data_IF_156325400767
#
_entry.id   IF_156325400767
#
_cell.length_a   1.000
_cell.length_b   1.000
_cell.length_c   1.000
_cell.angle_alpha   90.00
_cell.angle_beta   90.00
_cell.angle_gamma   90.00
#
_symmetry.space_group_name_H-M   'P 1'
#
loop_
_entity.id
_entity.type
_entity.pdbx_description
1 polymer ?
#
# COMPACT_ATOMS: atom_id res chain seq x y z
N UNK A 1 -21.99 -3.57 4.24
CA UNK A 1 -22.97 -3.19 3.37
C UNK A 1 -22.36 -2.20 2.93
N UNK A 2 -20.78 -2.25 2.31
CA UNK A 2 -19.91 -1.28 1.58
C UNK A 2 -19.58 -2.65 0.43
N UNK A 3 -18.99 -2.00 -0.56
CA UNK A 3 -18.96 -2.85 -1.50
C UNK A 3 -17.42 -3.10 -1.28
N UNK A 4 -17.06 -1.56 -1.68
CA UNK A 4 -15.67 -1.45 -1.83
C UNK A 4 -15.06 0.16 -1.53
N UNK A 5 -13.92 0.20 -0.98
CA UNK A 5 -13.50 1.32 -0.82
C UNK A 5 -12.12 1.66 -1.63
N UNK A 6 -12.47 2.27 -2.85
CA UNK A 6 -11.59 3.05 -3.82
C UNK A 6 -10.45 3.70 -3.70
N UNK A 7 -9.71 3.71 -3.25
CA UNK A 7 -8.39 4.63 -3.58
C UNK A 7 -8.07 5.95 -4.73
N UNK A 8 -8.09 6.48 -4.45
CA UNK A 8 -7.66 7.66 -5.95
C UNK A 8 -6.82 8.69 -4.99
N UNK A 9 -5.62 9.08 -6.15
CA UNK A 9 -4.46 9.67 -5.97
C UNK A 9 -3.38 8.82 -5.00
N UNK A 10 -2.74 9.55 -4.55
CA UNK A 10 -1.06 9.21 -3.64
C UNK A 10 -0.67 8.05 -4.72
N UNK A 11 0.39 7.49 -3.68
CA UNK A 11 1.35 6.94 -4.40
C UNK A 11 1.54 5.58 -3.08
N UNK A 12 1.72 4.46 -4.29
CA UNK A 12 2.47 3.25 -3.47
C UNK A 12 3.78 3.32 -3.15
N UNK A 13 3.97 2.80 -2.15
CA UNK A 13 5.78 2.66 -1.74
C UNK A 13 6.39 1.31 -2.16
N UNK A 14 7.49 1.82 -3.03
CA UNK A 14 8.09 1.04 -3.73
C UNK A 14 9.38 0.87 -3.38
N UNK A 15 10.51 -0.39 -3.08
CA UNK A 15 11.88 -0.07 -3.13
C UNK A 15 12.15 -0.24 -4.29
N UNK A 16 13.33 0.63 -5.10
CA UNK A 16 13.81 1.18 -5.92
C UNK A 16 15.25 0.73 -6.13
N UNK A 17 15.51 -0.27 -6.94
CA UNK A 17 16.89 -0.72 -7.16
C UNK A 17 17.27 0.10 -8.36
N UNK A 18 18.33 0.90 -7.93
CA UNK A 18 18.72 1.97 -9.74
C UNK A 18 20.55 1.28 -9.78
N UNK A 19 20.56 0.99 -11.21
CA UNK A 19 21.84 0.09 -11.21
C UNK A 19 22.44 1.40 -11.73
N UNK A 20 23.74 0.90 -11.84
CA UNK A 20 24.80 1.99 -12.04
C UNK A 20 25.39 0.79 -13.58
N UNK A 21 25.29 1.26 -14.74
CA UNK A 21 25.50 1.09 -15.67
C UNK A 21 26.90 0.69 -16.15
N UNK A 22 27.77 1.37 -15.30
CA UNK A 22 29.17 1.63 -15.63
C UNK A 22 30.18 0.51 -14.59
N UNK A 23 29.04 0.62 -13.38
CA UNK A 23 29.80 -0.12 -12.50
C UNK A 23 29.61 -1.79 -12.94
N UNK A 24 28.04 -2.18 -13.40
CA UNK A 24 27.87 -3.21 -13.88
C UNK A 24 28.66 -3.91 -14.88
N UNK A 25 28.90 -2.97 -16.02
CA UNK A 25 30.35 -3.45 -16.82
C UNK A 25 31.33 -4.15 -15.92
N UNK A 26 31.99 -2.58 -15.25
CA UNK A 26 33.53 -2.93 -14.32
C UNK A 26 33.35 -4.59 -13.77
N UNK A 27 32.42 -4.71 -12.95
CA UNK A 27 32.52 -6.00 -12.35
C UNK A 27 31.79 -7.22 -13.31
N UNK A 28 31.54 -7.23 -14.88
CA UNK A 28 30.72 -8.05 -15.19
C UNK A 28 29.89 -9.06 -14.96
N UNK A 29 28.81 -7.41 -14.69
CA UNK A 29 27.45 -8.29 -14.08
C UNK A 29 26.80 -7.57 -15.02
N UNK A 30 25.74 -8.52 -15.78
CA UNK A 30 24.49 -8.46 -16.37
C UNK A 30 23.01 -8.13 -15.29
N UNK A 31 22.67 -7.51 -16.09
CA UNK A 31 21.27 -6.60 -15.46
C UNK A 31 20.21 -8.03 -15.01
N UNK A 32 20.01 -9.27 -15.91
CA UNK A 32 19.45 -10.33 -16.03
C UNK A 32 20.18 -10.95 -14.22
N UNK A 33 20.84 -11.35 -14.38
CA UNK A 33 22.04 -11.51 -13.43
C UNK A 33 21.46 -10.99 -11.45
N UNK A 34 21.57 -9.54 -12.13
CA UNK A 34 20.58 -8.82 -10.85
C UNK A 34 19.71 -9.22 -10.30
N UNK A 35 18.53 -9.23 -11.55
CA UNK A 35 17.15 -9.22 -11.31
C UNK A 35 17.29 -11.30 -11.17
N UNK A 36 17.99 -12.17 -11.41
CA UNK A 36 17.88 -13.22 -11.05
C UNK A 36 18.31 -13.17 -9.14
N UNK A 37 19.42 -12.37 -8.87
CA UNK A 37 19.90 -12.54 -7.64
C UNK A 37 18.74 -11.94 -6.42
N UNK A 38 17.61 -10.95 -7.23
CA UNK A 38 16.76 -10.41 -6.48
C UNK A 38 15.79 -11.30 -6.44
N UNK A 39 15.18 -12.23 -7.71
CA UNK A 39 14.02 -13.45 -7.35
C UNK A 39 14.81 -13.92 -6.55
N UNK A 40 16.09 -15.09 -6.52
CA UNK A 40 16.04 -15.84 -5.68
C UNK A 40 16.27 -15.28 -4.21
N UNK A 41 16.54 -14.18 -3.70
CA UNK A 41 16.59 -13.47 -2.56
C UNK A 41 15.39 -13.34 -1.78
N UNK A 42 14.52 -13.15 -2.56
CA UNK A 42 13.02 -13.13 -2.01
C UNK A 42 11.94 -14.10 -1.74
N UNK A 43 12.54 -15.08 -1.25
CA UNK A 43 11.68 -16.27 -1.33
C UNK A 43 11.54 -16.96 0.54
N UNK A 44 10.59 -17.39 -0.11
CA UNK A 44 9.73 -18.55 1.22
C UNK A 44 10.22 -19.96 1.08
N UNK A 45 10.87 -20.82 2.03
CA UNK A 45 10.69 -22.14 1.39
C UNK A 45 10.31 -22.49 2.89
N UNK A 46 8.79 -23.44 2.41
CA UNK A 46 8.51 -24.25 3.71
C UNK A 46 9.70 -25.58 3.62
N UNK A 47 10.41 -25.87 5.29
CA UNK A 47 11.04 -26.71 5.18
C UNK A 47 10.60 -28.00 6.09
N UNK A 48 11.47 -29.31 6.28
CA UNK A 48 10.91 -30.31 6.67
C UNK A 48 10.54 -30.01 8.71
N UNK A 49 9.44 -30.66 8.79
CA UNK A 49 9.42 -30.99 10.22
C UNK A 49 10.73 -31.70 11.22
N UNK A 50 11.19 -31.50 12.55
CA UNK A 50 11.83 -31.43 12.57
C UNK A 50 11.24 -32.30 14.10
N UNK A 51 11.65 -33.49 14.59
CA UNK A 51 11.05 -33.83 15.85
C UNK A 51 11.96 -33.94 16.66
N UNK A 52 12.13 -33.51 17.49
CA UNK A 52 12.73 -33.31 18.80
C UNK A 52 12.06 -33.83 20.48
N UNK A 53 12.33 -35.04 21.20
CA UNK A 53 11.82 -34.97 22.14
C UNK A 53 10.48 -34.81 22.43
N UNK A 54 9.54 -35.83 21.55
CA UNK A 54 8.24 -36.03 21.52
C UNK A 54 7.47 -35.10 21.19
N UNK A 55 7.96 -34.24 20.62
CA UNK A 55 7.63 -32.39 20.10
C UNK A 55 7.88 -32.08 18.49
N UNK A 56 7.07 -32.02 17.94
CA UNK A 56 7.29 -32.05 16.15
C UNK A 56 7.39 -30.19 15.80
N UNK A 57 8.44 -30.07 15.83
CA UNK A 57 8.80 -28.43 15.15
C UNK A 57 9.24 -28.68 14.18
N UNK A 58 8.10 -27.58 13.26
CA UNK A 58 7.90 -27.38 11.65
C UNK A 58 9.45 -26.32 11.54
N UNK A 59 10.07 -26.46 10.43
CA UNK A 59 11.15 -25.49 10.23
C UNK A 59 10.83 -24.55 9.56
N UNK A 60 10.91 -23.47 9.24
CA UNK A 60 10.41 -22.19 8.40
C UNK A 60 11.53 -21.50 7.93
N UNK A 61 11.89 -21.31 6.71
CA UNK A 61 13.07 -20.16 6.36
C UNK A 61 11.94 -19.26 5.50
N UNK A 62 12.19 -18.15 6.08
CA UNK A 62 11.49 -16.85 5.54
C UNK A 62 13.04 -16.07 5.43
N UNK A 63 12.69 -15.85 4.25
CA UNK A 63 13.91 -15.13 3.35
C UNK A 63 13.59 -13.91 2.60
N UNK A 64 12.52 -13.04 3.53
CA UNK A 64 11.40 -11.86 2.35
C UNK A 64 12.39 -10.70 3.05
N UNK A 65 12.74 -9.86 1.85
CA UNK A 65 13.18 -8.60 2.29
C UNK A 65 12.55 -7.68 2.63
N UNK A 66 12.96 -7.12 4.00
CA UNK A 66 12.33 -6.02 4.49
C UNK A 66 12.95 -4.81 4.74
N UNK A 67 14.06 -4.44 4.85
CA UNK A 67 14.90 -3.50 4.82
C UNK A 67 15.64 -2.83 3.96
N UNK A 68 15.91 -1.95 3.78
CA UNK A 68 16.92 -1.43 2.50
C UNK A 68 18.24 -2.39 2.81
N UNK A 69 18.95 -2.33 4.09
CA UNK A 69 19.98 -2.88 4.31
C UNK A 69 19.93 -4.68 3.71
N UNK A 70 18.75 -5.17 4.03
CA UNK A 70 18.31 -6.39 3.08
C UNK A 70 18.91 -6.48 2.01
N UNK A 71 18.45 -5.53 0.88
CA UNK A 71 18.91 -5.11 -0.36
C UNK A 71 19.79 -4.92 -0.52
N UNK A 72 20.70 -4.40 0.21
CA UNK A 72 21.99 -3.98 -0.26
C UNK A 72 23.44 -4.63 0.36
N UNK A 73 22.87 -6.27 0.85
CA UNK A 73 23.71 -7.73 1.04
C UNK A 73 23.39 -8.57 0.52
N UNK A 74 22.39 -8.06 -0.57
CA UNK A 74 22.41 -9.57 -2.16
C UNK A 74 23.52 -9.53 -2.55
N UNK A 75 24.40 -10.59 -2.54
CA UNK A 75 25.05 -11.11 -3.14
C UNK A 75 24.79 -11.38 -4.73
N UNK A 76 25.61 -10.66 -5.56
CA UNK A 76 25.39 -10.74 -7.25
C UNK A 76 25.97 -11.72 -7.58
N UNK A 77 27.19 -11.97 -7.12
CA UNK A 77 28.39 -12.96 -8.13
C UNK A 77 29.56 -12.92 -6.66
N UNK A 78 30.49 -13.91 -6.64
CA UNK A 78 32.07 -13.93 -6.06
C UNK A 78 32.94 -14.00 -7.48
N UNK A 79 33.83 -12.99 -7.20
CA UNK A 79 35.20 -12.47 -7.71
C UNK A 79 36.24 -13.57 -7.72
N UNK A 80 36.86 -14.04 -8.89
CA UNK A 80 37.58 -15.16 -8.83
C UNK A 80 38.01 -15.09 -7.30
N UNK A 81 39.02 -14.41 -6.73
CA UNK A 81 39.59 -14.68 -5.43
C UNK A 81 38.20 -14.90 -4.16
N UNK A 82 37.29 -15.20 -4.65
CA UNK A 82 35.96 -15.65 -3.48
C UNK A 82 35.71 -14.59 -3.19
N UNK A 83 35.98 -12.94 -3.37
CA UNK A 83 35.18 -11.97 -2.73
C UNK A 83 34.16 -11.53 -3.28
N UNK A 84 32.87 -11.36 -2.43
CA UNK A 84 31.45 -11.21 -2.88
C UNK A 84 31.42 -9.80 -3.20
N UNK A 85 30.63 -9.63 -4.77
CA UNK A 85 29.95 -8.31 -5.18
C UNK A 85 28.75 -8.38 -4.36
N UNK A 86 28.45 -7.07 -3.86
CA UNK A 86 26.53 -7.22 -3.41
C UNK A 86 26.39 -5.92 -4.46
N UNK A 87 25.06 -5.98 -4.18
CA UNK A 87 23.91 -5.12 -4.68
C UNK A 87 24.53 -3.43 -4.61
N UNK A 88 24.42 -3.04 -3.38
CA UNK A 88 25.44 -2.12 -3.25
C UNK A 88 26.33 -1.21 -3.92
N UNK A 89 27.49 -2.49 -4.38
CA UNK A 89 28.29 -2.12 -4.95
C UNK A 89 28.17 -1.59 -6.46
N UNK A 90 26.53 -2.19 -7.09
CA UNK A 90 26.59 -2.08 -8.43
C UNK A 90 25.28 -1.27 -8.65
N UNK A 91 24.55 -0.84 -7.30
CA UNK A 91 23.04 -0.19 -7.66
C UNK A 91 22.74 0.88 -6.57
N UNK A 92 22.00 1.72 -6.31
CA UNK A 92 21.47 2.34 -5.20
C UNK A 92 20.05 1.96 -4.75
N UNK A 93 20.27 1.34 -3.86
CA UNK A 93 18.71 1.15 -3.40
C UNK A 93 18.27 2.14 -2.62
N UNK A 94 16.46 2.32 -2.69
CA UNK A 94 16.47 3.95 -2.03
C UNK A 94 14.52 3.09 -2.02
N UNK A 95 13.95 3.84 -1.13
CA UNK A 95 12.54 3.82 -0.79
C UNK A 95 11.95 4.85 -2.01
N UNK A 96 11.13 4.66 -2.83
CA UNK A 96 10.51 5.75 -3.72
C UNK A 96 8.96 5.25 -4.01
N UNK A 97 8.29 6.72 -4.58
CA UNK A 97 6.83 5.81 -5.16
C UNK A 97 6.84 4.80 -6.16
N UNK A 98 6.08 4.51 -6.35
CA UNK A 98 5.14 3.59 -7.46
C UNK A 98 5.73 4.58 -8.85
N UNK A 99 5.83 4.05 -9.83
CA UNK A 99 5.33 5.04 -11.37
C UNK A 99 3.65 5.72 -10.93
N UNK A 100 3.90 7.29 -11.22
CA UNK A 100 2.17 7.89 -11.19
C UNK A 100 1.76 7.83 -12.64
N UNK A 101 0.37 7.39 -12.28
CA UNK A 101 -0.98 6.94 -13.26
C UNK A 101 -1.32 7.85 -13.06
N UNK A 102 -2.09 8.56 -11.97
CA UNK A 102 -2.94 10.08 -11.96
C UNK A 102 -2.42 10.58 -10.55
N UNK A 103 -3.49 12.15 -10.53
CA UNK A 103 -3.08 12.80 -9.32
C UNK A 103 -4.66 12.83 -9.05
N UNK A 104 -4.70 13.21 -7.23
CA UNK A 104 -5.75 13.49 -7.14
C UNK A 104 -5.60 14.75 -6.52
N UNK A 105 -6.24 15.98 -6.59
CA UNK A 105 -5.83 17.33 -6.14
C UNK A 105 -7.13 17.98 -5.32
N UNK A 106 -7.00 18.67 -4.64
CA UNK A 106 -8.02 19.12 -3.35
C UNK A 106 -7.51 20.81 -3.28
N UNK A 107 -9.13 21.52 -3.90
CA UNK A 107 -8.88 23.10 -3.78
C UNK A 107 -7.89 23.75 -4.15
N UNK A 108 -7.08 23.47 -5.70
CA UNK A 108 -5.94 23.97 -5.99
C UNK A 108 -4.62 24.16 -4.94
N UNK A 109 -4.40 23.19 -3.92
CA UNK A 109 -3.87 23.42 -2.67
C UNK A 109 -2.84 22.21 -2.66
N UNK A 110 -2.60 21.50 -3.79
CA UNK A 110 -1.93 20.42 -3.65
C UNK A 110 -2.33 19.00 -3.86
N UNK A 111 -1.56 17.96 -3.77
CA UNK A 111 -1.74 16.56 -4.15
C UNK A 111 -1.85 15.93 -2.70
N UNK A 112 -3.68 15.32 -3.08
CA UNK A 112 -4.13 14.55 -1.92
C UNK A 112 -3.90 12.61 -2.10
N UNK A 113 -4.08 12.09 -0.91
CA UNK A 113 -4.82 11.17 -1.33
C UNK A 113 -6.16 10.45 -1.29
N UNK A 114 -7.00 10.04 -2.25
CA UNK A 114 -8.08 10.62 -1.60
C UNK A 114 -9.16 8.74 -1.40
N UNK A 115 -10.51 7.93 -0.71
CA UNK A 115 -11.49 6.92 -0.63
C UNK A 115 -12.99 7.85 -0.76
N UNK A 116 -12.96 6.11 -1.88
CA UNK A 116 -14.27 6.59 -2.61
C UNK A 116 -15.15 5.49 -1.91
N UNK A 117 -15.97 5.65 -0.74
CA UNK A 117 -16.99 4.42 -0.44
C UNK A 117 -17.95 3.67 -1.07
N UNK A 118 -17.96 2.72 -1.88
CA UNK A 118 -19.09 2.63 -2.30
C UNK A 118 -19.80 1.40 -1.80
N UNK A 119 -21.35 1.74 -2.02
CA UNK A 119 -22.21 1.42 -1.16
C UNK A 119 -22.63 -0.04 -2.15
N UNK A 120 -22.82 -1.06 -1.40
CA UNK A 120 -23.72 -2.13 -2.14
C UNK A 120 -25.32 -1.58 -2.27
N UNK A 121 -25.27 -2.32 -3.87
CA UNK A 121 -26.88 -2.59 -4.66
C UNK A 121 -28.13 -2.70 -2.99
N UNK A 122 -29.01 -2.01 -3.42
CA UNK A 122 -30.22 -2.55 -2.35
C UNK A 122 -29.92 -1.82 -0.77
N UNK A 123 -28.60 -1.62 -0.23
CA UNK A 123 -29.01 -0.99 0.84
C UNK A 123 -29.13 -0.18 1.42
N UNK A 124 -29.48 0.41 2.48
CA UNK A 124 -29.62 2.10 3.18
C UNK A 124 -28.27 2.78 2.95
N UNK A 125 -28.30 3.93 2.04
CA UNK A 125 -27.27 5.10 1.66
C UNK A 125 -27.12 5.60 3.31
N UNK A 126 -27.94 6.32 4.14
CA UNK A 126 -28.05 6.82 5.09
C UNK A 126 -27.44 6.37 6.42
N UNK A 127 -27.60 5.10 6.76
CA UNK A 127 -27.22 3.97 7.96
C UNK A 127 -26.16 3.51 7.43
N UNK A 128 -25.51 3.55 6.16
CA UNK A 128 -24.15 3.52 5.69
C UNK A 128 -22.80 4.48 5.81
N UNK A 129 -23.80 5.80 4.99
CA UNK A 129 -22.98 6.87 5.71
C UNK A 129 -22.42 7.41 6.80
N UNK A 130 -23.45 6.84 7.84
CA UNK A 130 -23.42 7.30 9.14
C UNK A 130 -22.31 6.27 10.13
N UNK A 131 -22.43 4.80 10.09
CA UNK A 131 -21.50 3.87 9.95
C UNK A 131 -20.01 4.36 9.26
N UNK A 132 -19.88 4.50 8.49
CA UNK A 132 -18.31 4.96 7.96
C UNK A 132 -18.09 6.05 8.75
N UNK A 133 -18.95 7.46 9.18
CA UNK A 133 -18.28 8.69 9.38
C UNK A 133 -18.06 8.34 10.62
N UNK A 134 -18.41 7.20 11.82
CA UNK A 134 -18.26 6.62 13.25
C UNK A 134 -16.90 6.23 12.88
N UNK A 135 -16.64 5.34 11.91
CA UNK A 135 -15.50 4.74 11.65
C UNK A 135 -14.55 5.15 11.32
N UNK A 136 -14.35 6.72 10.47
CA UNK A 136 -13.37 7.25 10.21
C UNK A 136 -13.28 8.16 11.51
N UNK A 137 -14.12 8.81 12.34
CA UNK A 137 -13.91 9.26 13.75
C UNK A 137 -12.65 8.37 14.47
N UNK A 138 -13.24 7.39 15.01
CA UNK A 138 -12.60 5.86 15.40
C UNK A 138 -11.12 6.21 14.86
N UNK A 139 -10.90 6.21 13.17
CA UNK A 139 -9.58 6.29 12.80
C UNK A 139 -8.99 7.21 12.64
N UNK A 140 -9.09 8.18 12.86
CA UNK A 140 -8.57 9.94 13.71
C UNK A 140 -7.39 9.90 14.78
N UNK A 141 -7.54 8.92 15.74
CA UNK A 141 -6.53 8.67 16.80
C UNK A 141 -5.41 7.94 16.34
N UNK A 142 -5.51 7.50 15.15
CA UNK A 142 -4.37 6.31 14.51
C UNK A 142 -3.77 6.87 13.63
N UNK A 143 -4.10 7.93 12.62
CA UNK A 143 -3.66 8.94 11.89
C UNK A 143 -2.26 9.60 12.69
N UNK A 144 -0.89 9.44 11.43
CA UNK A 144 0.13 10.94 11.93
C UNK A 144 -0.03 11.74 12.27
N UNK A 145 0.54 12.86 12.89
CA UNK A 145 0.67 14.41 13.45
C UNK A 145 0.64 14.70 11.87
N UNK A 146 -0.41 15.94 11.60
CA UNK A 146 -0.52 16.58 10.68
C UNK A 146 -1.37 15.94 9.50
N UNK A 147 -1.99 14.67 9.76
CA UNK A 147 -2.87 14.13 8.86
C UNK A 147 -4.20 14.47 9.17
N UNK A 148 -5.28 14.99 8.14
CA UNK A 148 -5.99 15.43 8.32
C UNK A 148 -7.37 14.77 7.03
N UNK A 149 -8.82 14.45 7.69
CA UNK A 149 -9.14 13.82 6.56
C UNK A 149 -10.54 14.91 6.62
N UNK A 150 -10.72 14.78 5.33
CA UNK A 150 -11.88 15.62 4.68
C UNK A 150 -12.73 15.18 3.98
N UNK A 151 -13.86 15.43 4.59
CA UNK A 151 -15.27 14.98 3.71
C UNK A 151 -15.49 15.78 2.47
N UNK A 152 -15.14 15.19 1.46
CA UNK A 152 -15.13 16.12 -0.04
C UNK A 152 -17.15 15.87 -0.70
N UNK A 153 -17.34 14.85 -0.58
CA UNK A 153 -19.27 14.81 -0.78
C UNK A 153 -19.69 13.81 0.32
N UNK A 154 -20.63 13.78 0.29
CA UNK A 154 -21.62 13.07 1.60
C UNK A 154 -22.98 13.28 1.22
N UNK A 155 -23.27 12.35 0.56
CA UNK A 155 -24.77 12.05 -0.02
C UNK A 155 -26.39 12.26 1.28
N UNK A 156 -25.64 11.69 2.07
CA UNK A 156 -26.63 11.90 3.56
C UNK A 156 -27.31 13.43 3.56
N UNK A 157 -27.00 14.72 3.08
CA UNK A 157 -27.30 15.53 2.89
C UNK A 157 -28.06 15.97 2.03
N UNK A 158 -28.22 15.31 0.47
CA UNK A 158 -28.94 15.21 -0.49
C UNK A 158 -30.07 14.17 -0.14
N UNK A 159 -30.13 14.06 0.65
CA UNK A 159 -30.84 12.68 1.44
C UNK A 159 -32.17 13.26 2.20
N UNK A 160 -31.38 13.84 3.37
CA UNK A 160 -32.24 14.76 4.19
C UNK A 160 -32.35 16.02 3.95
N UNK A 161 -32.11 16.60 2.91
CA UNK A 161 -33.03 17.83 2.13
C UNK A 161 -33.91 16.86 1.57
N UNK A 162 -33.56 15.72 1.01
CA UNK A 162 -35.27 15.50 -0.03
C UNK A 162 -36.26 15.02 1.22
N UNK A 163 -35.98 14.58 2.49
CA UNK A 163 -37.09 14.10 3.01
C UNK A 163 -37.37 15.53 4.40
N UNK A 164 -36.92 16.16 3.98
CA UNK A 164 -37.23 17.45 4.61
C UNK A 164 -38.22 18.22 3.90
N UNK A 165 -38.01 18.22 2.78
CA UNK A 165 -39.10 18.94 1.64
C UNK A 165 -40.01 18.11 1.62
N UNK A 166 -40.10 16.93 1.54
CA UNK A 166 -41.35 15.82 1.14
C UNK A 166 -42.36 15.95 2.46
N UNK A 167 -41.40 15.92 3.75
CA UNK A 167 -42.36 16.47 4.78
C UNK A 167 -42.67 17.40 5.68
N UNK A 168 -41.99 18.61 5.04
CA UNK A 168 -42.79 20.15 4.61
C UNK A 168 -44.01 20.09 3.68
N UNK A 169 -43.90 19.36 2.43
CA UNK A 169 -45.20 19.40 1.85
C UNK A 169 -46.17 18.56 2.28
N UNK A 170 -46.06 17.56 2.93
CA UNK A 170 -46.95 16.56 3.26
C UNK A 170 -48.27 17.32 4.50
N UNK A 171 -46.86 17.93 5.37
CA UNK A 171 -47.60 18.96 5.97
C UNK A 171 -48.57 19.94 5.66
N UNK A 172 -48.46 20.34 4.81
CA UNK A 172 -48.79 21.57 4.27
C UNK A 172 -50.22 21.19 3.82
N UNK A 173 -50.31 20.17 2.89
CA UNK A 173 -51.36 19.22 2.46
C UNK A 173 -52.30 19.09 3.71
N UNK A 174 -51.86 18.43 4.56
CA UNK A 174 -52.71 17.92 6.16
C UNK A 174 -53.38 18.72 6.93
N UNK A 175 -52.92 20.52 6.60
CA UNK A 175 -53.43 21.80 7.27
C UNK A 175 -54.71 22.22 5.79
#
# INVERSE_FOLDING_TARGET
>A
NVSEVASVGGVVKEYQIVVDPMKLTQYGISLGEVKSALDASNQEAGGSSVELAEAEYMVRASGYLQTLDDFNHIVLKASENGVPVYLRDVAKVQVGPEMRRGIAELNGEGEVAGGVVILRSGKNAREVIAAVKDKLETLKSSLPEGVEIVTTYDRSQLIDRAIDNLSGKLLEEFI
#
